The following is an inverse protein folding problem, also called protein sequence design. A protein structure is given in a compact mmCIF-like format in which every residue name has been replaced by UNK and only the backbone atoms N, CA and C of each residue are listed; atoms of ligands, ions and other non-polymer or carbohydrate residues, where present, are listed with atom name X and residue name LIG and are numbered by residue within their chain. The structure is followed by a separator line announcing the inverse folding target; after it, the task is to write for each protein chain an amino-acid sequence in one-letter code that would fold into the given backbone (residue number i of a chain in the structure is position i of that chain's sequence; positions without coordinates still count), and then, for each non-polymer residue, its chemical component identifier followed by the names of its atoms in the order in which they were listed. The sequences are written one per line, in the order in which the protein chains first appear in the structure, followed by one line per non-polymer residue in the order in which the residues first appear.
data_IF_631913156776
#
_entry.id   IF_631913156776
#
_cell.length_a   1.000
_cell.length_b   1.000
_cell.length_c   1.000
_cell.angle_alpha   90.00
_cell.angle_beta   90.00
_cell.angle_gamma   90.00
#
_symmetry.space_group_name_H-M   'P 1'
#
loop_
_entity.id
_entity.type
_entity.pdbx_description
1 polymer ?
#
# COMPACT_ATOMS: atom_id res chain seq x y z
N UNK A 1 -24.57 12.67 -11.10
CA UNK A 1 -24.36 11.98 -10.27
C UNK A 1 -23.30 12.12 -9.42
N UNK A 2 -23.33 11.99 -8.21
CA UNK A 2 -22.02 12.33 -7.11
C UNK A 2 -20.74 11.43 -7.62
N UNK A 3 -19.80 12.35 -7.77
CA UNK A 3 -18.12 10.73 -8.22
C UNK A 3 -18.53 10.09 -7.23
N UNK A 4 -18.48 8.45 -7.61
CA UNK A 4 -17.81 7.61 -6.79
C UNK A 4 -16.52 7.79 -5.70
N UNK A 5 -15.70 8.99 -6.33
CA UNK A 5 -14.20 8.74 -5.37
C UNK A 5 -14.43 9.92 -4.00
N UNK A 6 -15.55 10.47 -3.82
CA UNK A 6 -16.44 11.90 -2.78
C UNK A 6 -17.15 10.66 -1.81
N UNK A 7 -17.91 9.44 -2.22
CA UNK A 7 -18.52 8.45 -0.86
C UNK A 7 -17.37 8.32 -0.15
N UNK A 8 -17.76 7.84 1.01
CA UNK A 8 -17.14 7.59 1.86
C UNK A 8 -16.15 6.14 1.65
N UNK A 9 -17.26 5.31 1.06
CA UNK A 9 -16.43 4.34 0.38
C UNK A 9 -15.03 4.27 -0.69
N UNK A 10 -15.52 5.31 -1.37
CA UNK A 10 -14.76 5.61 -2.35
C UNK A 10 -13.36 6.27 -2.06
N UNK A 11 -13.13 7.15 -0.90
CA UNK A 11 -12.30 7.57 0.18
C UNK A 11 -11.94 6.57 0.61
N UNK A 12 -12.18 5.83 1.50
CA UNK A 12 -11.30 4.73 1.79
C UNK A 12 -10.87 3.78 1.09
N UNK A 13 -11.65 3.29 -0.75
CA UNK A 13 -10.69 2.79 -1.41
C UNK A 13 -9.40 3.22 -1.82
N UNK A 14 -9.43 4.56 -1.95
CA UNK A 14 -8.43 5.19 -2.36
C UNK A 14 -7.02 5.56 -1.73
N UNK A 15 -7.94 5.41 -0.29
CA UNK A 15 -6.87 5.70 0.88
C UNK A 15 -6.02 4.74 1.49
N UNK A 16 -6.89 3.20 1.54
CA UNK A 16 -6.17 1.90 1.40
C UNK A 16 -5.77 0.91 0.62
N UNK A 17 -6.30 0.93 -0.98
CA UNK A 17 -5.75 0.35 -2.13
C UNK A 17 -4.73 1.62 -2.69
N UNK A 18 -3.79 1.82 -1.87
CA UNK A 18 -2.70 2.07 -3.11
C UNK A 18 -1.33 1.94 -2.89
N UNK A 19 -0.22 1.90 -3.56
CA UNK A 19 0.92 1.50 -3.73
C UNK A 19 1.58 1.12 -2.25
N UNK A 20 2.45 -0.56 -2.17
CA UNK A 20 3.24 -0.45 -0.93
C UNK A 20 4.62 0.11 -1.53
N UNK A 21 5.25 0.78 -0.40
CA UNK A 21 7.07 0.98 -0.72
C UNK A 21 7.55 0.38 0.69
N UNK A 22 8.37 -0.76 0.44
CA UNK A 22 9.41 -1.21 1.40
C UNK A 22 10.44 -0.39 1.62
N UNK A 23 10.12 -0.38 3.06
CA UNK A 23 11.23 0.30 3.68
C UNK A 23 12.65 -0.36 4.42
N UNK A 24 13.91 -0.53 3.82
CA UNK A 24 15.32 -1.37 4.16
C UNK A 24 15.87 -0.18 4.80
N UNK A 25 16.33 -0.23 6.19
CA UNK A 25 17.19 1.13 6.44
C UNK A 25 18.31 0.25 7.76
N UNK A 26 19.07 1.17 7.82
CA UNK A 26 20.28 0.65 8.74
C UNK A 26 19.90 1.60 10.00
N UNK A 27 20.83 0.61 11.49
CA UNK A 27 19.81 1.37 12.84
C UNK A 27 20.05 2.45 12.96
N UNK A 28 21.29 3.48 12.77
CA UNK A 28 21.88 4.65 12.71
C UNK A 28 20.79 5.55 12.17
N UNK A 29 19.65 5.28 10.73
CA UNK A 29 18.99 5.71 10.35
C UNK A 29 17.67 6.43 11.43
N UNK A 30 17.28 4.98 12.00
CA UNK A 30 16.07 4.89 13.05
C UNK A 30 16.51 6.13 14.48
N UNK A 31 17.80 5.53 14.86
CA UNK A 31 18.49 6.53 16.11
C UNK A 31 18.43 8.09 15.82
N UNK A 32 18.72 8.26 14.34
CA UNK A 32 18.72 9.60 14.30
C UNK A 32 17.08 10.35 13.81
N UNK A 33 15.95 9.53 13.62
CA UNK A 33 15.35 9.73 13.31
C UNK A 33 14.38 10.08 15.26
N UNK A 34 14.54 8.84 16.07
CA UNK A 34 14.44 9.01 17.15
C UNK A 34 14.55 10.10 18.15
N UNK A 35 15.87 10.62 17.87
CA UNK A 35 16.30 11.82 18.35
C UNK A 35 15.01 12.94 18.43
N UNK A 36 14.39 12.95 16.72
CA UNK A 36 12.85 13.55 16.81
C UNK A 36 11.43 13.39 17.57
N UNK A 37 11.66 11.91 18.74
CA UNK A 37 10.64 11.27 18.46
C UNK A 37 9.49 10.19 17.47
N UNK A 38 10.28 10.06 16.25
CA UNK A 38 9.57 9.51 15.23
C UNK A 38 10.69 8.34 14.78
N UNK A 39 9.57 7.43 14.38
CA UNK A 39 10.45 6.24 13.62
C UNK A 39 10.63 6.87 12.11
N UNK A 40 11.81 6.78 11.56
CA UNK A 40 11.72 6.69 10.15
C UNK A 40 10.64 6.70 9.06
N UNK A 41 9.62 5.58 9.36
CA UNK A 41 8.23 5.70 8.75
C UNK A 41 7.80 6.27 8.75
N UNK A 42 7.01 6.64 10.21
CA UNK A 42 6.70 7.53 11.05
C UNK A 42 6.96 9.30 10.42
N UNK A 43 8.31 9.46 10.14
CA UNK A 43 8.42 10.51 9.63
C UNK A 43 7.78 11.22 8.32
N UNK A 44 8.00 9.80 7.78
CA UNK A 44 7.75 9.98 5.95
C UNK A 44 6.05 10.11 6.18
N UNK A 45 5.48 9.42 6.87
CA UNK A 45 4.04 9.41 6.47
C UNK A 45 3.06 10.34 6.32
N UNK A 46 3.17 11.58 7.14
CA UNK A 46 1.78 13.02 6.48
C UNK A 46 2.68 13.19 4.76
N UNK A 47 3.48 13.18 4.50
CA UNK A 47 4.02 12.86 3.21
C UNK A 47 3.67 11.95 1.84
N UNK A 48 3.03 11.18 2.34
CA UNK A 48 2.50 9.85 1.73
C UNK A 48 1.24 10.09 0.95
N UNK A 49 0.44 10.96 1.30
CA UNK A 49 -1.00 11.28 0.81
C UNK A 49 -0.96 13.24 -0.14
N UNK A 50 -1.41 12.85 -1.49
CA UNK A 50 -0.94 13.42 -2.80
C UNK A 50 -2.63 13.70 -3.16
N UNK A 51 -2.89 14.51 -2.30
CA UNK A 51 -4.49 15.50 -2.87
C UNK A 51 -4.44 16.36 -4.20
N UNK A 52 -3.05 16.29 -4.70
CA UNK A 52 -3.17 17.53 -5.99
C UNK A 52 -1.85 16.92 -6.89
N UNK A 53 -1.65 15.86 -7.11
CA UNK A 53 -0.36 14.94 -7.87
C UNK A 53 -0.36 15.46 -9.17
N UNK A 54 -1.02 15.39 -9.85
CA UNK A 54 -1.45 15.99 -11.22
C UNK A 54 -0.61 15.52 -12.50
N UNK A 55 -0.30 13.84 -11.84
CA UNK A 55 0.84 13.26 -13.12
C UNK A 55 -0.17 12.90 -14.53
N UNK A 56 0.55 12.92 -15.50
CA UNK A 56 0.20 12.37 -16.72
C UNK A 56 0.31 10.67 -16.58
N UNK A 57 -0.73 10.08 -16.68
CA UNK A 57 -0.42 8.45 -16.97
C UNK A 57 -0.92 7.99 -18.00
N UNK A 58 0.10 7.09 -18.33
CA UNK A 58 -0.78 6.35 -19.87
C UNK A 58 -0.38 4.82 -20.03
N UNK A 59 -1.42 4.47 -19.66
CA UNK A 59 -1.80 2.86 -19.27
C UNK A 59 -1.85 1.86 -20.71
N UNK A 60 -2.47 1.25 -21.14
CA UNK A 60 -2.74 0.64 -22.27
C UNK A 60 -3.66 1.00 -23.13
N UNK A 61 -4.58 2.29 -22.78
CA UNK A 61 -4.64 3.34 -23.69
C UNK A 61 -3.79 4.15 -24.66
N UNK A 62 -3.90 4.32 -25.89
CA UNK A 62 -3.24 5.85 -26.27
C UNK A 62 -3.76 7.33 -25.41
N UNK A 63 -4.86 7.44 -25.14
CA UNK A 63 -4.68 8.26 -24.75
C UNK A 63 -4.27 9.03 -23.16
N UNK A 64 -3.30 10.01 -23.02
CA UNK A 64 -3.30 9.64 -21.05
C UNK A 64 -4.13 10.37 -20.12
N UNK A 65 -4.37 9.90 -19.22
CA UNK A 65 -5.39 10.79 -18.44
C UNK A 65 -4.35 11.14 -16.78
N UNK A 66 -5.05 11.71 -16.09
CA UNK A 66 -4.61 12.69 -14.73
C UNK A 66 -4.58 11.74 -13.93
N UNK A 67 -4.18 11.61 -12.73
CA UNK A 67 -4.05 11.58 -11.45
C UNK A 67 -3.84 12.48 -10.81
N UNK A 68 -5.03 12.42 -10.40
CA UNK A 68 -5.75 13.85 -9.12
C UNK A 68 -4.68 13.67 -8.02
N UNK A 69 -5.49 12.02 -7.13
CA UNK A 69 -4.78 12.12 -6.10
C UNK A 69 -4.01 10.73 -6.18
N UNK A 70 -2.97 10.59 -5.60
CA UNK A 70 -2.36 9.43 -5.09
C UNK A 70 -1.81 9.08 -3.89
N UNK A 71 -1.86 7.90 -2.87
CA UNK A 71 -1.04 7.39 -1.66
C UNK A 71 0.11 6.50 -1.42
N UNK A 72 0.64 6.83 -1.21
CA UNK A 72 1.66 5.33 -0.75
C UNK A 72 1.76 4.64 0.62
N UNK A 73 1.77 3.32 0.55
CA UNK A 73 1.90 2.70 2.06
C UNK A 73 2.88 2.16 2.34
N UNK A 74 4.01 3.23 3.19
CA UNK A 74 5.21 2.30 3.91
C UNK A 74 5.09 1.31 4.87
N UNK A 75 5.77 0.12 4.71
CA UNK A 75 6.34 -0.68 5.36
C UNK A 75 7.54 -1.08 5.60
N UNK A 76 7.61 -1.31 6.78
CA UNK A 76 9.49 -1.86 7.06
C UNK A 76 8.94 -3.98 6.49
N UNK A 77 10.56 -4.42 6.21
CA UNK A 77 10.73 -5.42 5.73
C UNK A 77 10.35 -6.79 6.70
N UNK A 78 10.27 -6.37 7.55
CA UNK A 78 9.56 -7.33 8.89
C UNK A 78 8.09 -7.16 9.09
N UNK A 79 7.19 -6.16 8.41
CA UNK A 79 5.65 -6.32 8.83
C UNK A 79 5.28 -6.87 7.76
N UNK A 80 6.05 -6.79 6.11
CA UNK A 80 5.33 -7.59 5.19
C UNK A 80 5.71 -8.83 4.94
N UNK A 81 4.35 -9.43 5.71
CA UNK A 81 4.15 -11.18 5.84
C UNK A 81 2.78 -11.32 6.07
N UNK A 82 2.52 -12.29 5.93
CA UNK A 82 0.54 -12.57 6.24
C UNK A 82 0.55 -12.63 7.96
N UNK A 83 -0.21 -12.10 8.43
CA UNK A 83 -0.65 -11.89 9.55
C UNK A 83 -0.92 -13.28 10.14
N UNK A 84 -0.74 -13.50 11.59
CA UNK A 84 -1.10 -15.21 12.47
C UNK A 84 -2.92 -14.89 12.36
N UNK A 85 -3.45 -15.30 11.76
CA UNK A 85 -4.66 -15.34 11.63
C UNK A 85 -5.61 -15.35 13.37
N UNK A 86 -5.49 -16.21 13.63
CA UNK A 86 -5.71 -16.68 15.66
C UNK A 86 -5.30 -15.53 16.10
N UNK A 87 -4.02 -14.22 16.04
CA UNK A 87 -4.18 -13.79 16.96
C UNK A 87 -5.09 -12.32 16.35
N UNK A 88 -5.15 -12.02 14.82
CA UNK A 88 -5.91 -11.44 14.46
C UNK A 88 -7.57 -11.48 14.91
N UNK A 89 -8.02 -12.62 14.71
CA UNK A 89 -9.19 -12.77 15.14
C UNK A 89 -9.46 -12.42 16.46
N UNK A 90 -8.75 -12.74 17.83
CA UNK A 90 -8.41 -12.31 19.26
C UNK A 90 -8.52 -10.78 19.23
N UNK A 91 -7.33 -9.79 18.11
CA UNK A 91 -7.52 -8.86 18.08
C UNK A 91 -8.67 -8.10 18.26
N UNK A 92 -9.41 -8.81 16.80
CA UNK A 92 -10.98 -7.90 16.63
C UNK A 92 -11.72 -7.84 16.96
N UNK A 93 -11.88 -9.84 17.80
CA UNK A 93 -12.54 -9.71 19.00
C UNK A 93 -12.88 -8.31 20.62
N UNK A 94 -11.27 -8.35 20.75
CA UNK A 94 -11.14 -7.40 22.24
C UNK A 94 -11.55 -5.62 21.03
N UNK A 95 -11.15 -5.41 20.04
CA UNK A 95 -11.87 -4.72 19.62
C UNK A 95 -13.50 -3.95 19.56
N UNK A 96 -13.70 -5.15 19.01
CA UNK A 96 -15.75 -5.46 19.12
C UNK A 96 -15.64 -5.26 20.71
N UNK A 97 -14.99 -6.18 21.73
CA UNK A 97 -15.42 -5.96 23.05
C UNK A 97 -15.48 -4.45 23.73
N UNK A 98 -14.26 -3.77 23.30
CA UNK A 98 -14.36 -2.76 24.10
C UNK A 98 -15.14 -1.17 23.50
N UNK A 99 -15.64 -1.47 22.29
CA UNK A 99 -16.57 -0.94 21.38
C UNK A 99 -18.51 -1.36 22.93
N UNK A 100 -18.39 -2.43 22.49
CA UNK A 100 -19.52 -2.73 23.43
C UNK A 100 -19.65 -2.44 24.53
N UNK A 101 -18.11 -2.25 25.16
CA UNK A 101 -18.10 -1.97 27.08
C UNK A 101 -18.00 -0.46 27.18
N UNK A 102 -17.70 0.11 25.97
CA UNK A 102 -18.11 2.05 26.46
C UNK A 102 -19.30 2.80 26.00
N UNK A 103 -19.79 1.63 24.87
CA UNK A 103 -21.46 1.86 24.38
C UNK A 103 -22.06 1.93 25.67
N UNK A 104 -21.96 0.61 26.14
CA UNK A 104 -22.51 0.27 27.19
C UNK A 104 -22.54 1.14 28.48
N UNK A 105 -20.92 1.82 29.00
CA UNK A 105 -20.95 2.76 29.88
C UNK A 105 -21.71 4.22 29.67
N UNK A 106 -21.62 4.67 28.41
CA UNK A 106 -21.87 5.79 27.46
C UNK A 106 -23.45 6.15 28.16
N UNK A 107 -24.00 4.43 27.77
CA UNK A 107 -25.43 4.68 27.97
C UNK A 107 -26.36 4.69 29.40
N UNK A 108 -25.29 3.85 30.64
CA UNK A 108 -25.36 4.08 31.66
C UNK A 108 -24.72 5.21 31.95
N UNK A 109 -24.40 6.39 31.96
CA UNK A 109 -24.49 7.59 32.13
C UNK A 109 -25.21 8.67 31.54
N UNK A 110 -26.10 9.19 32.73
CA UNK A 110 -27.60 10.30 32.54
C UNK A 110 -27.90 10.48 31.04
N UNK A 111 -29.19 9.67 31.07
CA UNK A 111 -30.12 10.28 29.84
C UNK A 111 -29.76 12.09 29.34
N UNK A 112 -29.34 12.21 28.17
CA UNK A 112 -29.36 13.33 27.81
C UNK A 112 -31.31 13.63 26.91
N UNK A 113 -31.75 14.59 26.92
CA UNK A 113 -32.95 15.45 26.91
C UNK A 113 -33.39 14.55 25.26
N UNK A 114 -34.70 14.05 25.39
CA UNK A 114 -34.94 13.32 24.10
C UNK A 114 -34.84 14.17 22.67
N UNK A 115 -34.74 15.75 23.23
CA UNK A 115 -35.22 16.65 22.22
C UNK A 115 -33.77 16.89 20.83
N UNK A 116 -32.71 16.73 21.34
CA UNK A 116 -30.88 16.08 20.48
C UNK A 116 -30.99 15.14 19.86
N UNK A 117 -31.29 14.28 20.12
CA UNK A 117 -31.30 13.01 19.19
C UNK A 117 -31.76 12.63 17.99
N UNK A 118 -32.83 13.55 17.62
CA UNK A 118 -33.77 13.53 16.36
C UNK A 118 -33.16 13.96 15.47
N UNK A 119 -32.13 15.06 15.66
CA UNK A 119 -31.36 16.09 14.89
C UNK A 119 -29.73 14.82 14.47
N UNK A 120 -29.49 14.64 15.10
CA UNK A 120 -28.14 13.28 14.61
C UNK A 120 -28.14 12.29 14.06
N UNK A 121 -29.70 11.61 13.60
CA UNK A 121 -29.70 10.94 12.81
C UNK A 121 -29.69 10.78 11.40
N UNK A 122 -29.54 12.28 10.96
CA UNK A 122 -29.54 12.40 9.44
C UNK A 122 -27.88 12.64 8.85
N UNK A 123 -26.97 12.81 9.77
CA UNK A 123 -25.76 12.18 9.44
C UNK A 123 -25.25 11.19 9.90
N UNK A 124 -25.06 10.50 8.94
CA UNK A 124 -24.10 8.65 9.21
C UNK A 124 -23.09 9.18 9.74
N UNK A 125 -23.10 9.16 11.38
CA UNK A 125 -22.29 8.73 12.21
C UNK A 125 -21.74 7.24 12.61
N UNK A 126 -20.91 7.02 11.45
CA UNK A 126 -20.49 5.82 11.54
C UNK A 126 -19.72 5.51 12.67
N UNK A 127 -20.18 4.45 14.23
CA UNK A 127 -19.77 4.32 15.40
C UNK A 127 -17.94 4.38 15.02
N UNK A 128 -17.39 5.32 16.06
CA UNK A 128 -16.03 5.00 15.99
C UNK A 128 -15.33 3.51 15.74
N UNK A 129 -15.81 2.83 16.64
CA UNK A 129 -14.86 1.40 16.68
C UNK A 129 -15.05 0.69 15.47
N UNK A 130 -16.52 1.31 14.59
CA UNK A 130 -16.10 0.89 13.14
C UNK A 130 -15.19 1.15 11.93
N UNK A 131 -14.43 2.06 12.57
CA UNK A 131 -12.78 2.39 11.82
C UNK A 131 -12.05 1.35 12.64
N UNK A 132 -11.97 1.52 13.64
CA UNK A 132 -10.68 0.55 14.46
C UNK A 132 -10.59 -0.67 13.94
N UNK A 133 -12.80 -1.39 14.02
CA UNK A 133 -12.64 -3.11 13.64
C UNK A 133 -12.13 -2.99 11.81
N UNK A 134 -12.35 -2.07 10.88
CA UNK A 134 -12.00 -2.34 9.59
C UNK A 134 -10.57 -1.88 9.54
N UNK A 135 -9.63 -1.12 9.78
CA UNK A 135 -8.23 -1.00 10.28
C UNK A 135 -8.10 -2.36 10.44
N UNK A 136 -8.12 -2.87 11.75
CA UNK A 136 -7.96 -4.46 11.85
C UNK A 136 -8.42 -5.68 10.57
N UNK A 137 -9.33 -5.16 10.41
CA UNK A 137 -9.80 -6.07 9.04
C UNK A 137 -8.84 -6.33 8.43
N UNK A 138 -8.54 -4.76 7.41
CA UNK A 138 -7.54 -4.85 6.67
C UNK A 138 -6.52 -5.42 7.02
N UNK A 139 -5.69 -4.69 8.16
CA UNK A 139 -4.52 -5.39 8.56
C UNK A 139 -4.19 -6.98 8.42
N UNK A 140 -5.60 -7.50 8.93
CA UNK A 140 -5.58 -9.05 9.42
C UNK A 140 -5.54 -9.70 7.42
N UNK A 141 -5.88 -9.19 6.57
CA UNK A 141 -6.27 -9.66 5.24
C UNK A 141 -4.98 -9.29 4.62
N UNK A 142 -3.93 -8.93 5.05
CA UNK A 142 -3.03 -7.65 4.28
C UNK A 142 -1.42 -8.80 3.88
N UNK A 143 -0.97 -8.74 3.15
CA UNK A 143 -0.08 -9.25 2.13
C UNK A 143 -0.44 -11.04 1.65
N UNK A 144 -2.06 -11.00 1.05
CA UNK A 144 -2.01 -12.15 0.97
C UNK A 144 -1.81 -12.81 -0.32
N UNK A 145 -1.60 -14.08 -0.66
CA UNK A 145 -1.30 -14.82 -1.75
C UNK A 145 -2.23 -14.65 -2.88
N UNK A 146 -3.27 -14.21 -2.65
CA UNK A 146 -3.92 -14.29 -4.04
C UNK A 146 -4.85 -12.76 -4.61
N UNK A 147 -3.92 -11.63 -3.93
CA UNK A 147 -4.31 -10.84 -4.85
C UNK A 147 -2.63 -10.08 -4.80
N UNK A 148 -2.54 -8.91 -5.05
CA UNK A 148 -1.10 -7.97 -5.61
C UNK A 148 -1.33 -6.61 -5.23
N UNK A 149 -2.50 -6.07 -4.28
CA UNK A 149 -2.07 -4.57 -3.87
C UNK A 149 -1.22 -4.10 -2.49
N UNK A 150 -0.69 -5.52 -2.24
CA UNK A 150 -0.12 -5.69 -0.60
C UNK A 150 1.56 -5.72 -1.25
N UNK A 151 1.67 -6.03 -2.14
CA UNK A 151 2.85 -6.73 -2.96
C UNK A 151 3.77 -4.80 -2.79
N UNK A 152 5.08 -4.82 -2.34
CA UNK A 152 6.23 -3.76 -3.22
C UNK A 152 6.40 -3.44 -4.28
N UNK A 153 6.07 -2.36 -4.68
CA UNK A 153 5.67 -1.75 -5.88
C UNK A 153 7.45 -1.45 -5.98
N UNK A 154 7.78 -0.51 -4.74
CA UNK A 154 9.33 -0.17 -4.75
C UNK A 154 9.77 -0.65 -3.19
N UNK A 155 10.93 -0.10 -3.15
CA UNK A 155 11.69 -0.40 -2.34
C UNK A 155 12.51 0.87 -1.85
N UNK A 156 12.53 1.72 -1.21
CA UNK A 156 13.42 2.74 -0.23
C UNK A 156 14.56 1.97 0.52
N UNK A 157 16.13 2.04 0.19
CA UNK A 157 16.78 1.54 0.73
C UNK A 157 17.51 2.56 1.57
N UNK A 158 17.69 2.76 2.77
CA UNK A 158 18.09 4.00 3.48
C UNK A 158 19.66 3.74 4.26
N UNK A 159 20.27 4.48 4.25
CA UNK A 159 21.69 4.61 5.16
C UNK A 159 21.94 5.77 5.84
N UNK A 160 22.60 5.77 6.74
CA UNK A 160 22.64 7.11 7.52
C UNK A 160 24.42 7.09 7.22
N UNK A 161 24.78 8.80 6.77
CA UNK A 161 25.71 9.25 6.39
C UNK A 161 26.65 9.12 7.96
N UNK A 162 26.44 8.31 8.41
CA UNK A 162 27.46 8.35 9.39
C UNK A 162 27.55 6.53 9.86
N UNK A 163 26.74 6.06 8.90
CA UNK A 163 27.26 4.52 8.79
C UNK A 163 29.05 4.34 8.38
N UNK A 164 29.05 3.22 8.82
CA UNK A 164 30.87 3.10 8.39
C UNK A 164 30.90 2.59 6.97
N UNK A 165 31.19 2.76 5.91
CA UNK A 165 31.55 2.71 4.37
C UNK A 165 29.88 2.87 3.99
N UNK A 166 29.04 3.46 3.49
CA UNK A 166 27.71 3.62 3.17
C UNK A 166 27.20 3.23 2.41
N UNK A 167 28.21 3.48 0.81
CA UNK A 167 28.25 2.14 0.10
C UNK A 167 28.06 1.09 0.11
N UNK A 168 29.00 0.38 1.09
CA UNK A 168 28.55 -1.33 0.84
C UNK A 168 27.46 -1.23 2.00
N UNK A 169 27.21 -1.02 3.16
CA UNK A 169 25.55 -1.07 3.67
C UNK A 169 24.38 -1.18 2.92
N UNK A 170 24.29 0.28 1.62
CA UNK A 170 23.20 -0.25 0.67
C UNK A 170 23.26 -1.45 -0.36
N UNK A 171 24.35 -2.04 -0.17
CA UNK A 171 24.50 -3.47 -1.42
C UNK A 171 23.92 -4.47 -0.25
N UNK A 172 24.63 -4.22 1.23
CA UNK A 172 24.32 -5.32 2.10
C UNK A 172 22.39 -5.53 2.24
N UNK A 173 21.60 -3.97 2.46
CA UNK A 173 20.74 -4.48 3.03
C UNK A 173 19.60 -5.25 1.91
N UNK A 174 20.06 -5.30 0.67
CA UNK A 174 19.48 -5.92 -0.33
C UNK A 174 19.82 -7.04 -0.42
N UNK A 175 21.40 -7.93 -0.21
CA UNK A 175 21.42 -9.09 -0.44
C UNK A 175 21.38 -9.46 0.95
N UNK A 176 21.20 -9.22 2.38
CA UNK A 176 21.13 -10.21 3.50
C UNK A 176 19.78 -10.76 2.93
N UNK A 177 19.33 -12.26 3.68
CA UNK A 177 18.27 -13.24 4.30
C UNK A 177 17.07 -12.54 4.70
N UNK A 178 17.25 -10.70 4.77
CA UNK A 178 16.73 -10.11 5.76
C UNK A 178 14.95 -9.57 4.68
N UNK A 179 15.14 -10.04 3.55
CA UNK A 179 14.43 -9.65 2.69
C UNK A 179 13.36 -10.91 2.80
N UNK A 180 11.71 -9.97 2.74
CA UNK A 180 10.52 -10.57 3.46
C UNK A 180 10.74 -12.07 2.19
N UNK A 181 9.95 -13.36 3.00
CA UNK A 181 9.74 -14.71 2.86
C UNK A 181 9.04 -14.86 1.36
N UNK A 182 8.21 -13.98 1.66
CA UNK A 182 7.17 -13.54 0.22
C UNK A 182 8.11 -13.20 -0.80
N UNK A 183 8.77 -12.41 -1.05
CA UNK A 183 9.88 -12.11 -1.95
C UNK A 183 10.60 -13.54 -2.64
N UNK A 184 10.79 -14.31 -1.69
CA UNK A 184 12.11 -15.47 -1.85
C UNK A 184 11.35 -17.17 -2.19
N UNK A 185 10.03 -16.75 -1.78
CA UNK A 185 8.99 -17.88 -2.32
C UNK A 185 8.55 -18.13 -3.27
N UNK A 186 8.84 -16.75 -3.91
CA UNK A 186 7.68 -17.01 -5.66
C UNK A 186 6.24 -16.29 -5.46
N UNK A 187 5.79 -15.79 -4.03
CA UNK A 187 4.73 -15.13 -4.54
C UNK A 187 4.54 -14.07 -4.44
N UNK A 188 5.53 -13.27 -4.13
CA UNK A 188 5.86 -11.64 -5.00
C UNK A 188 6.85 -11.55 -6.01
N UNK A 189 6.60 -10.54 -6.58
CA UNK A 189 7.91 -10.07 -7.51
C UNK A 189 9.09 -9.69 -6.91
N UNK A 190 10.40 -10.54 -6.86
CA UNK A 190 11.67 -9.79 -6.27
C UNK A 190 12.20 -9.26 -7.26
N UNK A 191 11.71 -8.29 -8.48
CA UNK A 191 12.29 -7.22 -9.29
C UNK A 191 11.41 -6.10 -8.72
N UNK A 192 11.43 -5.39 -7.79
CA UNK A 192 10.64 -4.36 -7.32
C UNK A 192 11.74 -3.09 -7.45
N UNK A 193 11.45 -1.43 -7.99
CA UNK A 193 12.04 -0.49 -7.84
C UNK A 193 12.66 -0.94 -6.65
N UNK A 194 13.89 0.11 -7.23
CA UNK A 194 14.75 0.33 -5.63
C UNK A 194 14.94 1.69 -5.83
N UNK A 195 14.78 2.99 -4.92
CA UNK A 195 15.49 4.24 -4.39
C UNK A 195 16.14 4.32 -3.15
N UNK A 196 17.47 5.03 -3.89
CA UNK A 196 18.48 4.72 -2.56
C UNK A 196 18.34 6.13 -2.13
N UNK A 197 18.64 5.80 -0.54
CA UNK A 197 18.29 7.52 0.26
C UNK A 197 19.50 7.54 0.91
N UNK A 198 20.29 8.32 1.01
CA UNK A 198 21.18 8.88 2.24
C UNK A 198 20.66 9.67 3.12
N UNK A 199 21.08 9.44 4.56
CA UNK A 199 19.77 10.36 5.49
C UNK A 199 21.04 11.08 6.38
N UNK A 200 20.86 12.34 6.37
CA UNK A 200 22.29 13.43 6.93
C UNK A 200 21.32 13.97 8.16
N UNK A 201 21.74 13.71 9.43
CA UNK A 201 21.52 14.43 10.17
C UNK A 201 22.83 15.55 10.63
N UNK A 202 22.14 16.87 10.23
CA UNK A 202 23.17 18.24 10.50
C UNK A 202 23.71 18.50 11.38
N UNK A 203 24.32 17.29 13.01
CA UNK A 203 24.62 16.95 13.86
C UNK A 203 25.48 16.28 13.44
N UNK A 204 25.45 15.16 12.82
CA UNK A 204 26.99 14.30 12.83
C UNK A 204 27.82 15.13 11.31
N UNK A 205 28.29 16.05 11.29
CA UNK A 205 28.92 16.52 10.76
C UNK A 205 28.85 17.63 9.69
N UNK A 206 29.90 17.83 8.66
CA UNK A 206 29.37 18.81 7.68
C UNK A 206 28.69 18.46 6.72
N UNK A 207 27.92 19.26 5.65
CA UNK A 207 27.25 18.51 4.31
C UNK A 207 28.09 18.44 3.66
N UNK A 208 29.33 18.32 3.25
CA UNK A 208 30.17 18.44 2.04
C UNK A 208 30.60 16.92 2.53
N UNK A 209 30.52 16.17 3.38
CA UNK A 209 30.87 14.69 3.62
C UNK A 209 29.68 13.96 2.76
N UNK A 210 28.06 14.45 3.15
CA UNK A 210 27.10 13.60 2.58
C UNK A 210 27.13 13.94 1.36
N UNK A 211 27.61 14.93 0.57
CA UNK A 211 27.45 15.33 -0.62
C UNK A 211 28.40 14.60 -1.47
N UNK A 212 29.75 14.46 -0.68
CA UNK A 212 30.73 13.28 -1.61
C UNK A 212 30.05 11.86 -1.49
N UNK A 213 29.48 11.74 -0.41
CA UNK A 213 28.78 10.15 -0.10
C UNK A 213 27.87 10.20 -1.60
N UNK A 214 26.76 10.84 -1.34
CA UNK A 214 25.91 10.99 -2.60
C UNK A 214 26.53 10.64 -3.79
N UNK A 215 27.48 11.67 -4.38
CA UNK A 215 28.06 11.33 -5.77
C UNK A 215 28.55 10.05 -5.94
N UNK A 216 29.31 9.14 -5.02
CA UNK A 216 30.01 8.11 -4.94
C UNK A 216 28.56 7.15 -5.41
N UNK A 217 27.49 7.52 -4.83
CA UNK A 217 26.49 6.52 -4.67
C UNK A 217 25.55 6.54 -6.30
N UNK A 218 25.60 7.65 -6.74
CA UNK A 218 25.21 7.92 -8.24
C UNK A 218 26.20 7.35 -9.37
N UNK A 219 27.44 7.29 -8.61
CA UNK A 219 28.30 6.49 -9.98
C UNK A 219 28.12 4.81 -9.50
N UNK A 220 27.49 4.43 -8.40
CA UNK A 220 27.49 3.49 -8.10
C UNK A 220 26.00 2.51 -8.37
N UNK A 221 25.30 3.45 -8.18
CA UNK A 221 23.73 3.55 -7.86
C UNK A 221 22.80 3.31 -9.14
N UNK A 222 23.60 4.58 -9.90
CA UNK A 222 22.58 5.58 -10.73
C UNK A 222 21.95 7.03 -10.56
N UNK A 223 20.83 7.12 -11.00
CA UNK A 223 20.59 8.35 -11.13
C UNK A 223 19.26 8.49 -9.89
N UNK A 224 18.62 7.14 -9.39
CA UNK A 224 18.05 6.83 -8.57
C UNK A 224 18.34 7.13 -6.63
N UNK A 225 19.35 8.03 -7.09
CA UNK A 225 19.91 8.32 -5.26
C UNK A 225 19.84 9.80 -5.13
N UNK A 226 18.84 10.00 -3.70
CA UNK A 226 18.83 11.10 -2.78
C UNK A 226 19.48 11.48 -1.33
N UNK A 227 19.33 12.75 -1.43
CA UNK A 227 20.21 13.09 0.33
C UNK A 227 18.97 13.81 1.10
N UNK A 228 18.66 13.22 1.86
CA UNK A 228 17.53 13.94 3.26
C UNK A 228 18.70 14.98 4.32
N UNK A 229 18.61 15.29 4.39
CA UNK A 229 19.21 16.32 5.40
C UNK A 229 17.99 16.35 6.88
N UNK A 230 18.08 16.19 7.81
CA UNK A 230 17.13 16.51 9.19
C UNK A 230 18.17 16.99 9.95
N UNK A 231 17.59 17.52 10.89
CA UNK A 231 17.82 18.21 11.92
C UNK A 231 17.48 17.80 13.25
N UNK A 232 18.00 17.60 14.37
CA UNK A 232 18.02 16.53 15.67
C UNK A 232 18.82 17.72 16.74
N UNK A 233 18.92 19.08 16.67
CA UNK A 233 19.41 19.63 17.55
C UNK A 233 18.33 20.49 18.77
N UNK A 234 18.68 20.69 19.76
CA UNK A 234 17.87 21.13 20.71
C UNK A 234 18.10 22.80 21.17
N UNK A 235 19.21 23.40 20.15
CA UNK A 235 19.01 24.79 19.90
C UNK A 235 18.08 25.16 18.92
N UNK A 236 17.03 24.58 18.27
CA UNK A 236 16.21 24.90 17.03
C UNK A 236 14.92 24.60 18.12
N UNK A 237 14.49 25.12 19.75
CA UNK A 237 13.13 24.90 19.68
C UNK A 237 12.24 25.73 19.14
N UNK A 238 11.43 25.03 18.19
CA UNK A 238 10.48 26.02 17.11
C UNK A 238 9.15 25.21 17.97
N UNK A 239 8.46 26.02 18.99
CA UNK A 239 7.09 25.19 18.81
C UNK A 239 6.08 25.59 18.24
N UNK A 240 6.07 25.27 16.77
CA UNK A 240 5.50 25.25 16.07
C UNK A 240 3.82 23.91 16.33
N UNK A 241 2.83 25.20 16.48
CA UNK A 241 1.60 24.64 17.13
C UNK A 241 0.60 23.63 16.09
N UNK A 242 1.33 23.58 14.81
CA UNK A 242 0.82 22.79 14.02
C UNK A 242 1.72 21.54 13.35
N UNK A 243 2.06 20.59 14.24
CA UNK A 243 2.71 19.75 13.37
C UNK A 243 2.03 18.60 12.90
N UNK A 244 2.04 18.03 11.47
CA UNK A 244 1.88 16.76 10.52
C UNK A 244 1.65 15.63 11.43
N UNK A 245 2.34 15.13 12.11
CA UNK A 245 2.51 14.42 13.06
C UNK A 245 1.42 14.50 14.55
N UNK A 246 0.71 15.45 14.73
CA UNK A 246 -0.19 15.33 15.94
C UNK A 246 -1.10 14.17 15.99
N UNK A 247 -1.03 13.16 14.90
CA UNK A 247 -2.21 12.82 14.85
C UNK A 247 -1.51 10.93 15.18
N UNK A 248 -0.31 11.00 15.08
CA UNK A 248 0.64 9.98 15.85
C UNK A 248 0.47 9.70 17.28
N UNK A 249 0.19 10.66 17.92
CA UNK A 249 0.11 10.83 19.48
C UNK A 249 -0.26 9.33 19.54
N UNK A 250 0.25 8.41 20.40
CA UNK A 250 -0.50 7.48 21.13
C UNK A 250 -1.17 8.11 22.29
N UNK A 251 -1.68 7.97 22.55
CA UNK A 251 -2.90 8.28 24.26
C UNK A 251 -2.06 7.24 25.06
N UNK A 252 -1.12 6.53 25.04
CA UNK A 252 -0.46 5.90 25.77
C UNK A 252 0.53 6.64 26.77
N UNK A 253 1.39 7.64 26.28
CA UNK A 253 2.58 8.62 26.69
C UNK A 253 2.03 10.11 27.43
N UNK A 254 2.44 9.97 28.49
CA UNK A 254 2.00 11.39 29.25
C UNK A 254 2.74 12.15 29.10
N UNK A 255 1.89 13.42 28.55
CA UNK A 255 1.98 14.94 28.49
C UNK A 255 3.38 15.17 28.30
N UNK A 256 4.16 14.67 27.81
CA UNK A 256 5.33 15.68 27.26
C UNK A 256 5.31 15.73 26.00
N UNK A 257 5.91 17.46 25.56
CA UNK A 257 5.69 17.78 23.88
C UNK A 257 6.34 16.94 23.26
N UNK A 258 6.17 16.43 22.34
CA UNK A 258 6.95 16.03 21.33
C UNK A 258 8.17 16.86 20.99
N UNK A 259 9.76 16.06 21.27
CA UNK A 259 10.53 17.07 20.91
C UNK A 259 10.81 16.86 19.86
N UNK A 260 10.47 17.19 18.82
CA UNK A 260 10.71 17.63 17.41
C UNK A 260 11.57 19.18 16.95
N UNK A 261 12.65 18.25 16.57
CA UNK A 261 13.62 19.43 16.17
C UNK A 261 13.83 19.90 14.89
N UNK A 262 13.00 19.23 14.12
CA UNK A 262 12.69 19.32 12.36
C UNK A 262 12.10 21.02 12.17
N UNK A 263 12.89 21.62 11.67
CA UNK A 263 12.54 22.70 11.28
C UNK A 263 11.48 23.07 9.92
N UNK A 264 11.01 24.03 9.69
CA UNK A 264 10.60 24.34 8.01
C UNK A 264 10.99 23.77 6.97
N UNK A 265 12.21 23.95 6.88
CA UNK A 265 13.10 23.53 5.54
C UNK A 265 13.23 21.78 5.65
N UNK A 266 13.22 21.13 6.76
CA UNK A 266 13.48 19.49 6.64
C UNK A 266 12.02 19.44 6.61
N UNK A 267 10.90 20.04 6.98
CA UNK A 267 9.08 19.48 6.30
C UNK A 267 9.08 19.80 4.51
N UNK A 268 9.98 20.55 4.32
CA UNK A 268 9.83 20.78 2.93
C UNK A 268 10.73 19.82 2.54
N UNK A 269 11.96 19.46 2.81
CA UNK A 269 12.67 18.67 2.09
C UNK A 269 11.72 17.03 2.12
N UNK A 270 11.50 16.29 2.96
CA UNK A 270 10.30 15.80 3.22
C UNK A 270 9.74 15.53 2.61
N UNK A 271 8.83 16.08 1.91
CA UNK A 271 7.69 16.76 1.26
C UNK A 271 8.14 16.56 0.04
N UNK A 272 9.27 17.38 -0.71
CA UNK A 272 9.54 16.81 -2.09
C UNK A 272 10.45 15.50 -2.16
N UNK A 273 10.63 14.84 -1.28
CA UNK A 273 11.69 13.70 -1.20
C UNK A 273 10.10 12.90 -1.54
N UNK A 274 9.10 12.54 -0.61
CA UNK A 274 7.97 11.71 -1.35
C UNK A 274 7.25 12.01 -2.74
N UNK A 275 7.33 13.59 -3.06
CA UNK A 275 6.35 14.37 -4.22
C UNK A 275 7.40 13.54 -5.39
N UNK A 276 9.00 13.54 -5.27
CA UNK A 276 10.06 13.19 -5.98
C UNK A 276 9.28 11.49 -6.46
N UNK A 277 9.88 11.21 -5.20
CA UNK A 277 9.42 9.50 -5.06
C UNK A 277 8.47 8.78 -5.82
N UNK A 278 7.13 9.68 -6.06
CA UNK A 278 6.07 9.14 -6.63
C UNK A 278 6.17 9.53 -7.43
N UNK A 279 6.19 10.58 -7.98
CA UNK A 279 5.93 11.22 -9.11
C UNK A 279 7.18 11.13 -10.65
N UNK A 280 8.21 10.67 -9.88
CA UNK A 280 9.31 10.80 -10.72
C UNK A 280 9.95 9.00 -10.90
N UNK A 281 9.71 8.18 -9.88
CA UNK A 281 10.03 6.72 -9.75
C UNK A 281 9.07 5.55 -9.77
N UNK A 282 7.91 5.88 -8.58
CA UNK A 282 7.15 4.78 -8.40
C UNK A 282 5.95 4.68 -9.93
N UNK A 283 5.07 5.70 -9.65
CA UNK A 283 4.13 6.25 -10.94
C UNK A 283 5.05 5.47 -12.05
N UNK A 284 5.76 6.47 -12.94
CA UNK A 284 6.24 5.94 -13.82
C UNK A 284 6.99 4.25 -14.26
N UNK A 285 7.33 3.41 -12.84
CA UNK A 285 7.52 2.01 -12.84
C UNK A 285 6.30 1.69 -12.86
N UNK A 286 4.67 2.01 -12.29
CA UNK A 286 3.82 1.48 -12.25
C UNK A 286 3.32 1.08 -13.59
N UNK A 287 3.52 2.20 -14.68
CA UNK A 287 2.94 2.53 -15.76
C UNK A 287 3.72 1.53 -16.72
N UNK A 288 4.74 1.61 -16.62
CA UNK A 288 5.80 1.10 -17.63
C UNK A 288 5.45 -0.62 -17.27
N UNK A 289 5.40 -0.87 -16.01
CA UNK A 289 5.50 -2.51 -15.34
C UNK A 289 3.52 -2.83 -16.44
N UNK A 290 2.46 -1.73 -16.20
CA UNK A 290 1.35 -2.57 -17.14
C UNK A 290 1.56 -2.24 -18.36
N UNK A 291 2.45 -1.44 -19.09
CA UNK A 291 2.41 -1.77 -20.28
C UNK A 291 2.83 -3.19 -21.23
N UNK A 292 3.92 -3.39 -19.74
CA UNK A 292 5.11 -4.62 -20.56
C UNK A 292 3.80 -5.47 -20.18
N UNK A 293 3.46 -5.78 -19.03
CA UNK A 293 2.10 -7.20 -18.70
C UNK A 293 1.01 -6.93 -19.67
N UNK A 294 0.78 -6.13 -20.06
CA UNK A 294 -1.00 -5.87 -20.94
C UNK A 294 -0.01 -6.75 -22.36
N UNK A 295 0.83 -6.12 -23.00
CA UNK A 295 1.60 -6.59 -24.04
C UNK A 295 1.76 -7.81 -24.03
N UNK A 296 2.40 -8.57 -22.70
CA UNK A 296 2.36 -10.22 -22.55
C UNK A 296 1.73 -10.68 -22.64
N UNK A 297 0.32 -10.09 -21.88
CA UNK A 297 -1.20 -11.29 -21.68
C UNK A 297 -2.32 -10.45 -22.90
N UNK A 298 -1.86 -10.15 -23.69
CA UNK A 298 -2.08 -9.46 -24.91
C UNK A 298 -1.69 -10.68 -25.94
N UNK A 299 -0.35 -11.22 -25.83
CA UNK A 299 0.17 -12.29 -26.51
C UNK A 299 0.06 -13.55 -26.55
N UNK A 300 -0.34 -13.37 -24.80
CA UNK A 300 -0.95 -14.57 -24.65
C UNK A 300 -2.36 -14.92 -24.56
N UNK A 301 -3.10 -14.19 -24.60
CA UNK A 301 -4.55 -14.56 -25.37
C UNK A 301 -5.02 -14.60 -27.00
N UNK A 302 -3.54 -14.05 -27.49
CA UNK A 302 -3.49 -14.55 -28.98
C UNK A 302 -3.75 -15.85 -29.35
N UNK A 303 -3.20 -16.36 -28.04
CA UNK A 303 -2.68 -17.98 -28.08
C UNK A 303 -3.40 -18.72 -27.39
N UNK A 304 -3.88 -18.39 -26.25
CA UNK A 304 -5.18 -19.01 -25.51
C UNK A 304 -6.41 -18.96 -26.43
N UNK A 305 -6.92 -18.48 -27.18
CA UNK A 305 -7.62 -18.85 -28.24
C UNK A 305 -8.08 -20.24 -28.66
N UNK A 306 -6.22 -20.97 -29.05
CA UNK A 306 -6.49 -22.16 -29.94
C UNK A 306 -6.12 -23.23 -28.44
N UNK A 307 -5.68 -22.65 -27.07
CA UNK A 307 -5.74 -23.48 -26.32
C UNK A 307 -7.18 -23.79 -25.34
N UNK A 308 -8.28 -22.48 -25.48
CA UNK A 308 -9.44 -22.97 -25.09
C UNK A 308 -9.95 -23.65 -25.81
N UNK A 309 -9.91 -24.05 -27.12
CA UNK A 309 -10.66 -25.32 -28.10
C UNK A 309 -9.97 -26.46 -27.54
N UNK A 310 -8.74 -26.65 -26.69
CA UNK A 310 -8.01 -27.60 -26.50
C UNK A 310 -8.83 -27.90 -25.14
N UNK A 311 -9.09 -27.04 -24.44
CA UNK A 311 -9.65 -26.86 -22.74
C UNK A 311 -11.12 -27.67 -22.83
N UNK A 312 -11.72 -27.35 -23.76
CA UNK A 312 -13.24 -27.75 -24.24
C UNK A 312 -12.96 -29.56 -23.96
N UNK A 313 -11.91 -30.06 -24.41
CA UNK A 313 -11.37 -31.25 -24.79
C UNK A 313 -10.80 -31.79 -23.35
N UNK A 314 -10.27 -31.61 -22.58
CA UNK A 314 -10.22 -31.90 -21.40
C UNK A 314 -11.28 -32.09 -20.24
N UNK A 315 -12.69 -31.72 -20.78
CA UNK A 315 -13.69 -31.78 -20.07
C UNK A 315 -14.18 -33.65 -19.61
N UNK A 316 -13.31 -34.36 -19.29
CA UNK A 316 -13.53 -35.71 -19.11
C UNK A 316 -12.76 -36.62 -18.47
N UNK A 317 -12.28 -36.33 -17.42
CA UNK A 317 -10.93 -36.62 -16.53
C UNK A 317 -11.19 -36.34 -15.38
N UNK A 318 -11.88 -36.98 -14.66
CA UNK A 318 -12.11 -36.63 -13.10
C UNK A 318 -11.13 -37.99 -12.91
N UNK A 319 -9.86 -37.55 -11.78
CA UNK A 319 -9.37 -38.11 -11.06
C UNK A 319 -8.27 -37.00 -10.56
N UNK A 320 -8.24 -36.74 -8.81
CA UNK A 320 -7.46 -35.90 -7.95
C UNK A 320 -6.21 -36.48 -8.22
N UNK A 321 -4.95 -35.89 -8.34
CA UNK A 321 -3.87 -36.23 -8.17
C UNK A 321 -3.11 -35.17 -7.20
N UNK A 322 -3.27 -34.53 -5.89
CA UNK A 322 -2.31 -33.93 -5.01
C UNK A 322 -1.00 -33.77 -5.82
N UNK A 323 -0.66 -32.69 -6.29
CA UNK A 323 0.86 -32.71 -7.06
C UNK A 323 1.73 -32.30 -5.80
N UNK A 324 2.79 -33.11 -6.05
CA UNK A 324 3.87 -32.48 -4.48
C UNK A 324 4.96 -31.16 -5.00
N UNK A 325 4.47 -30.49 -5.91
CA UNK A 325 5.60 -29.72 -6.47
C UNK A 325 4.85 -27.47 -6.44
N UNK A 326 5.20 -27.64 -5.08
CA UNK A 326 5.14 -25.96 -5.11
C UNK A 326 3.71 -25.63 -5.42
N UNK A 327 3.68 -24.06 -4.73
CA UNK A 327 2.36 -23.04 -5.15
C UNK A 327 1.87 -23.16 -6.30
N UNK A 328 0.82 -23.54 -6.67
CA UNK A 328 -0.10 -23.51 -8.20
C UNK A 328 0.03 -22.45 -8.87
N UNK A 329 0.12 -21.10 -7.95
CA UNK A 329 -0.13 -19.82 -8.42
C UNK A 329 1.15 -18.93 -8.29
N UNK A 330 2.42 -19.18 -8.46
CA UNK A 330 3.34 -18.31 -8.12
C UNK A 330 3.52 -17.39 -8.67
N UNK A 331 4.27 -16.31 -8.81
CA UNK A 331 4.33 -15.14 -9.63
C UNK A 331 4.30 -14.31 -10.88
N UNK A 332 5.46 -15.74 -11.03
CA UNK A 332 5.56 -16.03 -12.67
C UNK A 332 4.28 -16.35 -13.61
N UNK A 333 3.45 -17.01 -12.85
CA UNK A 333 2.22 -18.05 -13.59
C UNK A 333 1.74 -16.50 -14.54
N UNK A 334 1.38 -17.09 -15.22
CA UNK A 334 0.17 -15.95 -16.65
C UNK A 334 -1.31 -15.71 -15.61
N UNK A 335 -1.35 -16.44 -14.42
CA UNK A 335 -2.65 -15.86 -13.95
C UNK A 335 -2.16 -14.92 -12.64
N UNK A 336 -1.26 -15.28 -11.94
CA UNK A 336 -0.72 -14.41 -11.28
C UNK A 336 -0.23 -13.05 -12.46
N UNK A 337 0.21 -12.97 -13.26
CA UNK A 337 0.43 -11.95 -14.21
C UNK A 337 -0.39 -10.68 -14.39
N UNK A 338 -1.77 -11.34 -14.51
CA UNK A 338 -3.00 -11.02 -15.44
C UNK A 338 -3.60 -10.35 -13.47
N UNK A 339 -3.35 -10.64 -12.73
CA UNK A 339 -4.10 -10.82 -11.36
C UNK A 339 -3.27 -8.99 -11.38
N UNK A 340 -1.87 -9.33 -10.74
CA UNK A 340 -0.70 -7.80 -11.10
C UNK A 340 -1.18 -7.09 -12.04
N UNK A 341 -1.64 -7.19 -12.82
CA UNK A 341 -1.79 -6.49 -14.41
C UNK A 341 -3.25 -5.55 -13.46
N UNK A 342 -4.14 -6.25 -13.12
CA UNK A 342 -5.37 -5.68 -12.99
C UNK A 342 -5.23 -4.60 -11.66
N UNK A 343 -4.40 -5.30 -10.47
CA UNK A 343 -4.73 -4.68 -9.32
C UNK A 343 -3.67 -3.17 -9.37
N UNK A 344 -2.60 -3.73 -10.42
CA UNK A 344 -1.16 -2.00 -10.54
C UNK A 344 -2.32 -1.27 -11.68
N UNK A 345 -3.10 -1.47 -12.48
CA UNK A 345 -4.23 -0.79 -13.29
C UNK A 345 -5.20 -0.24 -12.31
N UNK A 346 -6.00 -0.96 -11.04
CA UNK A 346 -6.96 -0.27 -10.13
C UNK A 346 -5.99 0.60 -9.16
N UNK A 347 -4.80 0.34 -8.93
CA UNK A 347 -4.25 1.52 -8.41
C UNK A 347 -3.39 2.75 -9.01
N UNK A 348 -3.80 2.70 -10.03
CA UNK A 348 -3.25 3.95 -11.05
C UNK A 348 -4.80 4.43 -11.77
N UNK A 349 -6.07 3.84 -11.43
CA UNK A 349 -7.27 4.40 -11.77
C UNK A 349 -7.64 4.34 -12.98
N UNK A 350 -7.15 3.54 -13.71
CA UNK A 350 -7.25 2.66 -14.56
C UNK A 350 -8.12 1.43 -14.30
N UNK A 351 -9.72 1.88 -14.21
CA UNK A 351 -10.19 1.06 -13.61
C UNK A 351 -11.33 -0.20 -15.08
N UNK A 352 -10.81 0.39 -15.86
CA UNK A 352 -11.84 -0.09 -16.90
C UNK A 352 -10.59 -1.56 -17.45
N UNK A 353 -8.93 -1.27 -17.58
CA UNK A 353 -8.03 -2.16 -17.56
C UNK A 353 -8.13 -3.12 -16.43
N UNK A 354 -8.23 -2.59 -15.26
CA UNK A 354 -8.40 -3.57 -14.52
C UNK A 354 -9.71 -4.62 -14.45
N UNK A 355 -10.95 -4.18 -14.75
CA UNK A 355 -12.52 -4.83 -14.68
C UNK A 355 -12.04 -5.74 -15.95
N UNK A 356 -11.30 -5.30 -16.99
CA UNK A 356 -11.08 -6.14 -18.35
C UNK A 356 -10.15 -7.71 -18.12
N UNK A 357 -9.44 -7.73 -16.97
CA UNK A 357 -8.47 -8.18 -16.56
C UNK A 357 -9.16 -9.33 -16.01
N UNK A 358 -9.52 -8.58 -14.66
CA UNK A 358 -10.55 -9.00 -13.47
C UNK A 358 -11.56 -10.43 -14.00
N UNK A 359 -12.41 -9.93 -15.38
CA UNK A 359 -13.20 -10.67 -15.89
C UNK A 359 -12.32 -12.12 -16.46
N UNK A 360 -11.37 -11.56 -17.51
CA UNK A 360 -10.72 -12.52 -17.99
C UNK A 360 -9.92 -13.82 -17.22
N UNK A 361 -9.36 -13.20 -15.75
CA UNK A 361 -8.64 -14.42 -14.81
C UNK A 361 -9.99 -15.12 -14.09
N UNK A 362 -10.76 -14.29 -14.17
CA UNK A 362 -12.26 -14.82 -13.08
C UNK A 362 -12.50 -16.07 -13.61
N UNK A 363 -12.66 -16.41 -14.73
CA UNK A 363 -13.25 -17.48 -15.46
C UNK A 363 -11.98 -18.48 -15.35
N UNK A 364 -10.56 -18.55 -15.38
CA UNK A 364 -9.59 -19.45 -15.15
C UNK A 364 -9.81 -20.04 -13.61
N UNK A 365 -9.69 -18.94 -12.55
CA UNK A 365 -9.77 -18.94 -11.03
C UNK A 365 -11.42 -20.26 -10.86
N UNK A 366 -12.05 -19.90 -11.45
CA UNK A 366 -13.70 -20.62 -11.12
C UNK A 366 -13.48 -21.97 -12.00
N UNK A 367 -12.53 -22.59 -13.11
CA UNK A 367 -12.62 -23.56 -13.62
C UNK A 367 -11.63 -24.41 -12.75
N UNK A 368 -10.75 -23.81 -11.99
CA UNK A 368 -9.70 -24.02 -11.13
C UNK A 368 -10.00 -24.75 -9.77
N UNK A 369 -11.29 -24.18 -9.42
CA UNK A 369 -11.62 -24.17 -8.17
C UNK A 369 -11.10 -23.50 -7.09
N UNK A 370 -10.05 -22.36 -7.87
CA UNK A 370 -9.66 -21.81 -6.80
C UNK A 370 -10.22 -20.86 -6.06
N UNK A 371 -10.93 -21.24 -4.90
CA UNK A 371 -12.09 -20.01 -4.52
C UNK A 371 -12.19 -18.64 -3.73
N UNK A 372 -10.93 -18.94 -3.52
CA UNK A 372 -9.87 -17.26 -2.09
C UNK A 372 -10.02 -16.57 -3.41
N UNK A 373 -8.90 -17.20 -4.57
CA UNK A 373 -8.75 -15.91 -5.75
C UNK A 373 -9.93 -15.65 -6.38
N UNK A 374 -10.92 -16.32 -6.63
CA UNK A 374 -11.67 -15.81 -7.49
C UNK A 374 -12.86 -15.31 -6.38
N UNK A 375 -12.99 -15.29 -5.24
CA UNK A 375 -13.67 -14.55 -4.40
C UNK A 375 -12.71 -13.45 -4.21
N UNK A 376 -11.54 -12.91 -3.94
CA UNK A 376 -10.93 -11.44 -4.17
C UNK A 376 -11.15 -11.09 -5.57
N UNK A 377 -11.03 -11.75 -6.68
CA UNK A 377 -11.14 -10.93 -8.25
C UNK A 377 -12.48 -10.33 -8.35
N UNK A 378 -13.79 -11.23 -8.09
CA UNK A 378 -15.48 -10.95 -8.04
C UNK A 378 -15.18 -9.45 -7.08
N UNK A 379 -14.72 -9.46 -5.57
CA UNK A 379 -14.64 -8.38 -4.85
C UNK A 379 -14.05 -7.10 -5.81
N UNK A 380 -12.68 -7.62 -6.60
CA UNK A 380 -12.39 -5.96 -7.36
C UNK A 380 -13.17 -5.84 -8.39
N UNK A 381 -13.66 -6.90 -9.30
CA UNK A 381 -14.84 -6.34 -10.06
C UNK A 381 -16.08 -4.97 -9.57
N UNK A 382 -15.92 -5.91 -8.28
CA UNK A 382 -17.60 -4.91 -8.11
C UNK A 382 -16.73 -3.65 -7.48
N UNK A 383 -15.79 -3.52 -6.93
CA UNK A 383 -15.38 -2.18 -6.68
C UNK A 383 -14.52 -1.52 -8.29
N UNK A 384 -14.25 -2.11 -9.04
CA UNK A 384 -14.27 -1.54 -10.21
C UNK A 384 -15.30 -0.75 -10.98
N UNK A 385 -16.39 -1.45 -11.00
CA UNK A 385 -17.84 -0.98 -11.26
C UNK A 385 -18.36 0.41 -10.85
N UNK A 386 -17.89 -0.05 -9.12
CA UNK A 386 -17.98 1.41 -8.60
C UNK A 386 -17.25 2.35 -8.68
N UNK A 387 -16.58 2.20 -8.70
CA UNK A 387 -15.45 3.54 -8.78
C UNK A 387 -15.45 3.77 -10.88
N UNK A 388 -15.47 2.68 -11.66
CA UNK A 388 -15.73 3.60 -13.03
C UNK A 388 -17.18 4.18 -12.99
N UNK A 389 -18.29 4.40 -12.12
CA UNK A 389 -19.70 5.02 -12.04
C UNK A 389 -20.68 4.41 -13.15
N UNK A 390 -20.28 2.81 -13.49
CA UNK A 390 -21.11 2.06 -14.56
C UNK A 390 -22.21 1.96 -13.79
N UNK A 391 -23.26 2.60 -14.66
CA UNK A 391 -24.90 2.72 -14.17
C UNK A 391 -25.41 1.61 -13.31
N UNK A 392 -26.17 2.17 -12.68
CA UNK A 392 -26.81 1.51 -11.21
C UNK A 392 -27.43 -0.27 -11.16
N UNK A 393 -27.74 -0.53 -12.50
CA UNK A 393 -28.11 -1.68 -12.68
C UNK A 393 -27.11 -3.35 -12.97
N UNK A 394 -25.91 -2.92 -13.18
CA UNK A 394 -24.52 -3.31 -12.75
C UNK A 394 -23.62 -3.24 -11.25
N UNK A 395 -24.05 -2.52 -10.80
CA UNK A 395 -24.04 -2.15 -9.07
C UNK A 395 -24.58 -3.12 -8.10
N UNK A 396 -25.92 -3.06 -8.66
CA UNK A 396 -26.30 -4.37 -7.80
C UNK A 396 -26.62 -5.80 -7.96
N UNK A 397 -25.95 -6.27 -9.17
CA UNK A 397 -25.03 -7.49 -8.69
C UNK A 397 -23.86 -7.73 -7.81
N UNK A 398 -23.37 -6.67 -8.33
CA UNK A 398 -21.77 -6.45 -7.24
C UNK A 398 -22.52 -6.57 -5.80
N UNK A 399 -23.32 -5.98 -5.08
CA UNK A 399 -24.15 -5.92 -3.91
C UNK A 399 -24.72 -7.28 -3.36
N UNK A 400 -25.58 -7.21 -4.61
CA UNK A 400 -26.01 -8.83 -4.64
C UNK A 400 -24.57 -10.20 -4.24
N UNK A 401 -23.48 -10.04 -4.48
CA UNK A 401 -22.44 -10.98 -3.97
C UNK A 401 -21.56 -10.86 -2.72
N UNK A 402 -21.54 -9.62 -2.59
CA UNK A 402 -21.13 -9.23 -1.04
C UNK A 402 -22.33 -9.60 -0.41
N UNK A 403 -23.27 -10.00 -0.35
CA UNK A 403 -24.33 -10.51 0.43
C UNK A 403 -24.39 -12.11 0.38
N UNK A 404 -23.36 -12.72 0.21
CA UNK A 404 -23.47 -13.94 0.43
C UNK A 404 -23.21 -14.42 2.10
N UNK A 405 -23.73 -15.47 2.19
CA UNK A 405 -23.54 -15.04 4.22
C UNK A 405 -22.41 -16.46 4.02
N UNK A 406 -21.63 -16.16 4.50
CA UNK A 406 -20.41 -16.71 5.32
C UNK A 406 -20.57 -18.59 5.56
#
# INVERSE_FOLDING_TARGET
MVDPANTSLGRMLLDEISPVVMVLRTPLVEEACLKNGLTFIQMLRPFCVFNNIDVPVRTASDQPYRLQKFGLRLFYESDIRQPNLEVAKERLKQVITQAAEKDVSELCSDLPQINNAVSRAENEVLPSWFQFFNKELVHTVSFSDHEAFDHPVACLVVVSSKDDQPINRFVDLFNTNKLPSLLTSGAMDPKILKHYLLVHDNQDGPLEKATKILTEMRSTFGSDCQLLCINSSQDGVVEHQDYPWVLYKSDDLPSQPLRCFLNVDDFNEIKDLMQDLSTKHVIPYMEQKIRVLNQQVSATRKGFRNQIKNLWWRKGKEDVVDSPSGPTYTFNSNESQIRVLGDYAFMLRDYELALSNYRLISTDYKLDKAWKRYAGVQEMMGLAYFMSDQSRKEQSIAWKMLSIPI
#
